data_IF_804286532414
#
_entry.id   IF_804286532414
#
_cell.length_a   1.000
_cell.length_b   1.000
_cell.length_c   1.000
_cell.angle_alpha   90.00
_cell.angle_beta   90.00
_cell.angle_gamma   90.00
#
_symmetry.space_group_name_H-M   'P 1'
#
loop_
_entity.id
_entity.type
_entity.pdbx_description
1 polymer ?
#
# COMPACT_ATOMS: atom_id res chain seq x y z
N UNK A 1 -2.60 -20.33 -1.18
CA UNK A 1 -2.83 -19.00 -0.98
C UNK A 1 -2.72 -18.08 -2.11
N UNK A 2 -3.58 -18.35 -3.23
CA UNK A 2 -3.64 -16.99 -4.44
C UNK A 2 -4.92 -17.19 -4.72
N UNK A 3 -5.53 -16.48 -3.92
CA UNK A 3 -7.31 -16.45 -4.38
C UNK A 3 -7.21 -14.98 -4.66
N UNK A 4 -8.15 -14.74 -6.06
CA UNK A 4 -8.73 -13.73 -6.59
C UNK A 4 -9.83 -12.79 -5.53
N UNK A 5 -9.41 -11.69 -5.59
CA UNK A 5 -10.09 -10.64 -3.77
C UNK A 5 -9.75 -11.25 -2.88
N UNK A 6 -8.42 -11.35 -2.63
CA UNK A 6 -7.55 -11.26 -1.56
C UNK A 6 -7.46 -9.75 -1.15
N UNK A 7 -6.14 -9.53 -2.04
CA UNK A 7 -5.77 -8.21 -1.86
C UNK A 7 -6.73 -6.84 -1.39
N UNK A 8 -7.69 -6.97 -2.29
CA UNK A 8 -8.77 -5.86 -2.06
C UNK A 8 -9.72 -5.76 -1.02
N UNK A 9 -9.97 -7.88 -0.63
CA UNK A 9 -10.80 -7.60 0.68
C UNK A 9 -9.68 -7.53 1.88
N UNK A 10 -8.35 -7.77 2.13
CA UNK A 10 -7.68 -7.65 3.00
C UNK A 10 -7.58 -5.52 3.06
N UNK A 11 -7.34 -5.16 2.17
CA UNK A 11 -7.75 -3.68 2.16
C UNK A 11 -8.81 -2.50 2.42
N UNK A 12 -10.14 -3.79 2.26
CA UNK A 12 -11.23 -3.31 2.69
C UNK A 12 -11.29 -3.40 4.46
N UNK A 13 -10.76 -4.83 4.40
CA UNK A 13 -11.18 -4.73 5.94
C UNK A 13 -10.14 -3.75 6.85
N UNK A 14 -9.03 -3.33 6.36
CA UNK A 14 -7.95 -2.45 7.12
C UNK A 14 -8.20 -1.23 7.10
N UNK A 15 -9.45 -0.59 5.54
CA UNK A 15 -10.06 0.39 5.44
C UNK A 15 -11.11 0.46 6.52
N UNK A 16 -12.02 -0.13 7.06
CA UNK A 16 -13.31 -0.47 8.23
C UNK A 16 -12.08 -0.65 9.40
N UNK A 17 -11.36 -0.94 9.80
CA UNK A 17 -10.57 -1.03 10.86
C UNK A 17 -9.78 0.60 10.99
N UNK A 18 -9.98 1.17 9.63
CA UNK A 18 -8.67 2.51 9.87
C UNK A 18 -10.07 3.76 10.66
N UNK A 19 -11.45 2.94 9.50
CA UNK A 19 -12.20 3.81 9.94
C UNK A 19 -12.90 3.98 11.44
N UNK A 20 -12.96 2.78 12.18
CA UNK A 20 -13.24 2.78 13.96
C UNK A 20 -11.84 3.16 14.70
N UNK A 21 -11.02 3.58 14.09
CA UNK A 21 -9.29 4.21 14.82
C UNK A 21 -9.28 5.66 14.38
N UNK A 22 -9.93 6.29 14.43
CA UNK A 22 -9.32 8.24 14.12
C UNK A 22 -8.27 8.16 14.93
N UNK A 23 -7.06 7.77 14.45
CA UNK A 23 -5.66 8.23 15.08
C UNK A 23 -4.88 8.84 13.70
N UNK A 24 -4.76 10.27 14.19
CA UNK A 24 -3.96 11.11 13.38
C UNK A 24 -4.87 12.12 12.43
N UNK A 25 -4.36 12.32 10.71
CA UNK A 25 -4.71 13.19 10.33
C UNK A 25 -5.68 12.81 9.83
N UNK A 26 -6.25 13.59 8.64
CA UNK A 26 -7.59 13.28 7.70
C UNK A 26 -7.70 11.55 7.72
N UNK A 27 -8.91 10.81 8.41
CA UNK A 27 -9.00 9.84 8.74
C UNK A 27 -9.73 9.12 7.35
N UNK A 28 -10.75 10.36 6.88
CA UNK A 28 -11.46 9.73 5.56
C UNK A 28 -10.44 9.40 4.35
N UNK A 29 -9.26 10.20 4.39
CA UNK A 29 -8.17 10.47 2.99
C UNK A 29 -7.79 8.96 3.16
N UNK A 30 -6.89 8.81 4.82
CA UNK A 30 -6.99 7.62 5.07
C UNK A 30 -7.74 6.15 4.56
N UNK A 31 -8.91 6.21 5.11
CA UNK A 31 -9.77 5.05 4.64
C UNK A 31 -9.58 5.11 2.48
N UNK A 32 -9.75 6.08 2.35
CA UNK A 32 -9.98 5.90 0.78
C UNK A 32 -8.42 5.64 0.05
N UNK A 33 -7.64 6.04 0.81
CA UNK A 33 -6.42 5.90 0.34
C UNK A 33 -6.07 4.44 0.32
N UNK A 34 -6.50 3.54 1.77
CA UNK A 34 -6.15 2.46 1.58
C UNK A 34 -6.87 1.11 1.08
N UNK A 35 -7.99 1.45 0.91
CA UNK A 35 -9.32 0.88 -0.19
C UNK A 35 -8.92 0.94 -1.25
N UNK A 36 -7.66 2.17 -1.80
CA UNK A 36 -7.78 2.30 -3.90
C UNK A 36 -6.48 1.25 -4.13
N UNK A 37 -5.50 1.88 -2.72
CA UNK A 37 -3.97 0.86 -2.22
C UNK A 37 -4.83 -0.74 -2.26
N UNK A 38 -5.45 -1.38 -2.11
CA UNK A 38 -6.21 -2.76 -2.23
C UNK A 38 -6.32 -2.98 -3.61
N UNK A 39 -7.58 -2.34 -4.09
CA UNK A 39 -7.73 -2.59 -5.39
C UNK A 39 -6.63 -2.70 -6.08
N UNK A 40 -5.78 -1.70 -6.10
CA UNK A 40 -4.47 -1.32 -7.48
C UNK A 40 -3.47 -2.67 -7.01
N UNK A 41 -3.41 -3.04 -6.22
CA UNK A 41 -2.72 -4.16 -5.66
C UNK A 41 -3.74 -5.47 -6.48
N UNK A 42 -5.08 -5.76 -6.33
CA UNK A 42 -5.51 -6.84 -6.89
C UNK A 42 -5.77 -6.34 -8.40
N UNK A 43 -5.58 -4.95 -8.94
CA UNK A 43 -5.03 -5.19 -10.10
C UNK A 43 -3.87 -5.73 -10.69
N UNK A 44 -2.93 -5.25 -10.39
CA UNK A 44 -1.39 -5.46 -10.24
C UNK A 44 -1.09 -7.05 -10.48
N UNK A 45 -1.89 -7.40 -9.22
CA UNK A 45 -1.91 -9.08 -9.17
C UNK A 45 -2.00 -9.84 -9.88
N UNK A 46 -3.70 -9.13 -10.73
CA UNK A 46 -4.19 -10.02 -11.89
C UNK A 46 -3.58 -9.42 -13.03
N UNK A 47 -2.80 -8.37 -13.30
CA UNK A 47 -2.14 -8.40 -14.74
C UNK A 47 0.08 -8.77 -14.51
N UNK A 48 -0.23 -9.05 -13.43
CA UNK A 48 1.45 -9.75 -13.19
C UNK A 48 1.31 -11.42 -12.79
N UNK A 49 -0.20 -11.97 -12.43
CA UNK A 49 -0.51 -13.17 -11.80
C UNK A 49 -0.17 -14.31 -13.11
N UNK A 50 -0.13 -13.51 -14.39
CA UNK A 50 0.10 -14.69 -15.61
C UNK A 50 1.95 -14.93 -16.09
N UNK A 51 2.61 -13.52 -15.58
CA UNK A 51 3.84 -13.10 -15.94
C UNK A 51 4.75 -13.54 -14.82
N UNK A 52 4.62 -13.37 -13.61
CA UNK A 52 5.29 -13.75 -12.27
C UNK A 52 5.50 -14.98 -12.42
N UNK A 53 5.21 -16.24 -12.36
CA UNK A 53 5.77 -17.80 -13.18
C UNK A 53 7.11 -17.97 -14.15
N UNK A 54 7.02 -16.76 -14.99
CA UNK A 54 7.86 -16.36 -15.80
C UNK A 54 9.28 -15.30 -15.52
N UNK A 55 8.93 -14.87 -14.66
CA UNK A 55 9.74 -13.30 -13.94
C UNK A 55 11.15 -14.04 -13.31
N UNK A 56 11.55 -14.56 -13.88
CA UNK A 56 13.05 -15.02 -13.52
C UNK A 56 14.07 -14.04 -13.08
N UNK A 57 14.43 -12.65 -13.68
CA UNK A 57 14.91 -11.45 -13.50
C UNK A 57 14.89 -10.50 -12.66
N UNK A 58 15.58 -10.91 -11.97
CA UNK A 58 15.54 -9.17 -10.85
C UNK A 58 15.49 -8.11 -11.20
N UNK A 59 15.49 -7.88 -12.11
CA UNK A 59 15.30 -6.84 -12.68
C UNK A 59 13.87 -6.73 -13.41
N UNK A 60 12.94 -7.56 -13.34
CA UNK A 60 11.51 -7.50 -13.44
C UNK A 60 10.96 -7.75 -12.41
N UNK A 61 11.05 -8.11 -11.52
CA UNK A 61 11.06 -7.96 -9.58
C UNK A 61 11.13 -6.59 -9.42
N UNK A 62 11.95 -5.96 -9.07
CA UNK A 62 12.25 -4.56 -9.05
C UNK A 62 11.30 -3.53 -9.81
N UNK A 63 11.29 -3.78 -11.18
CA UNK A 63 10.12 -3.42 -12.24
C UNK A 63 9.21 -3.21 -11.86
N UNK A 64 8.60 -4.38 -11.55
CA UNK A 64 7.18 -4.22 -10.88
C UNK A 64 6.97 -3.91 -9.87
N UNK A 65 7.99 -4.20 -8.66
CA UNK A 65 7.87 -3.36 -7.12
C UNK A 65 7.95 -1.92 -7.54
N UNK A 66 8.99 -1.31 -8.30
CA UNK A 66 8.80 -0.12 -8.60
C UNK A 66 7.59 0.73 -8.68
N UNK A 67 6.71 0.06 -9.86
CA UNK A 67 5.76 0.74 -11.08
C UNK A 67 4.29 0.49 -9.73
N UNK A 68 4.50 -0.99 -8.98
CA UNK A 68 3.41 -1.13 -7.92
C UNK A 68 3.31 -0.32 -6.69
N UNK A 69 4.28 -0.25 -6.26
CA UNK A 69 4.24 1.01 -4.90
C UNK A 69 4.25 2.40 -5.83
N UNK A 70 4.95 2.83 -6.76
CA UNK A 70 4.57 4.14 -7.55
C UNK A 70 2.61 4.26 -7.45
N UNK A 71 1.99 3.70 -8.93
CA UNK A 71 0.86 3.48 -8.69
C UNK A 71 -0.21 3.13 -7.51
N UNK A 72 0.53 2.54 -6.45
CA UNK A 72 -0.01 2.97 -5.30
C UNK A 72 -0.41 4.40 -4.29
N UNK A 73 0.85 4.94 -4.41
CA UNK A 73 0.75 6.10 -3.87
C UNK A 73 0.29 7.32 -4.68
N UNK A 74 0.43 7.62 -6.14
CA UNK A 74 -0.16 8.14 -6.95
C UNK A 74 -1.54 8.26 -7.28
N UNK A 75 -1.89 6.95 -7.12
CA UNK A 75 -3.71 7.05 -7.44
C UNK A 75 -4.22 7.10 -6.25
N UNK A 76 -3.55 6.44 -5.27
CA UNK A 76 -4.44 6.35 -3.56
C UNK A 76 -4.07 7.97 -3.41
N UNK A 77 -3.45 8.85 -3.57
CA UNK A 77 -3.57 10.68 -3.01
C UNK A 77 -4.57 10.62 -4.29
N UNK A 78 -4.62 10.62 -5.53
CA UNK A 78 -5.47 10.98 -6.64
C UNK A 78 -7.32 11.11 -6.25
N UNK A 79 -7.34 9.77 -5.89
CA UNK A 79 -8.24 9.34 -5.71
C UNK A 79 -8.62 10.15 -4.25
N UNK A 80 -8.57 10.07 -3.49
CA UNK A 80 -7.86 10.42 -2.20
C UNK A 80 -8.77 11.95 -2.48
N UNK A 81 -8.10 13.10 -3.03
CA UNK A 81 -8.49 14.02 -3.15
C UNK A 81 -9.39 14.57 -4.00
N UNK A 82 -9.96 13.49 -4.90
CA UNK A 82 -11.38 13.76 -5.93
C UNK A 82 -12.73 12.78 -4.71
N UNK A 83 -12.33 12.10 -3.95
CA UNK A 83 -12.97 11.62 -3.39
C UNK A 83 -13.92 11.74 -1.71
N UNK A 84 -12.77 12.50 -1.09
CA UNK A 84 -12.84 13.13 -0.12
C UNK A 84 -14.23 14.69 0.09
N UNK A 85 -14.08 15.12 -0.88
CA UNK A 85 -14.83 16.37 -1.29
C UNK A 85 -16.42 16.04 -1.65
N UNK A 86 -16.31 14.95 -1.93
CA UNK A 86 -17.57 14.29 -2.22
C UNK A 86 -18.50 13.72 -0.55
N UNK A 87 -17.71 13.73 0.10
CA UNK A 87 -18.40 13.10 1.25
C UNK A 87 -17.80 14.26 2.37
N UNK A 88 -18.28 15.36 1.67
CA UNK A 88 -17.57 16.32 3.00
C UNK A 88 -17.76 17.79 2.62
N UNK A 89 -19.12 18.14 2.31
CA UNK A 89 -19.28 19.66 1.77
C UNK A 89 -18.61 20.73 2.28
N UNK A 90 -17.95 20.93 2.99
CA UNK A 90 -16.65 21.84 3.12
C UNK A 90 -15.11 21.64 2.84
N UNK A 91 -14.74 20.45 2.83
CA UNK A 91 -14.08 20.32 1.40
C UNK A 91 -14.23 21.37 0.10
N UNK A 92 -13.78 22.45 0.12
CA UNK A 92 -13.91 22.87 -1.44
C UNK A 92 -13.37 21.97 -2.56
N UNK A 93 -13.67 21.53 -3.54
CA UNK A 93 -13.17 20.33 -4.36
C UNK A 93 -11.85 21.31 -5.20
N UNK A 94 -10.79 21.15 -4.42
CA UNK A 94 -10.02 22.19 -5.37
C UNK A 94 -9.33 21.93 -6.40
N UNK A 95 -10.08 21.04 -7.66
CA UNK A 95 -9.37 21.00 -8.69
C UNK A 95 -8.12 21.70 -9.54
N UNK A 96 -8.53 22.87 -9.17
CA UNK A 96 -7.49 23.99 -9.51
C UNK A 96 -6.16 23.61 -8.79
N UNK A 97 -6.13 23.34 -7.50
CA UNK A 97 -5.48 23.24 -6.78
C UNK A 97 -4.20 21.67 -7.50
N UNK A 98 -5.31 20.49 -7.68
CA UNK A 98 -4.83 19.49 -8.31
C UNK A 98 -3.95 19.61 -9.17
N UNK A 99 -4.47 20.04 -10.19
CA UNK A 99 -3.12 20.42 -11.28
C UNK A 99 -1.94 20.74 -11.36
N UNK A 100 -2.05 21.69 -10.41
CA UNK A 100 -0.66 22.69 -9.65
C UNK A 100 0.06 21.43 -8.94
N UNK A 101 -0.68 20.83 -8.17
CA UNK A 101 0.10 19.85 -7.09
C UNK A 101 0.35 18.18 -8.13
N UNK A 102 -0.23 17.95 -9.17
CA UNK A 102 0.32 16.55 -9.85
C UNK A 102 1.85 16.50 -9.74
N UNK A 103 2.52 17.76 -10.13
CA UNK A 103 3.97 17.70 -10.44
C UNK A 103 4.17 17.36 -8.83
N UNK A 104 4.49 17.52 -7.65
CA UNK A 104 4.71 17.07 -6.42
C UNK A 104 4.40 15.44 -6.27
N UNK A 105 2.78 15.22 -6.38
CA UNK A 105 2.59 14.39 -6.05
C UNK A 105 3.13 13.34 -6.64
N UNK A 106 3.83 13.28 -8.06
CA UNK A 106 3.96 12.48 -9.34
C UNK A 106 5.64 11.84 -8.21
N UNK A 107 6.30 12.97 -8.00
CA UNK A 107 7.74 13.40 -7.51
C UNK A 107 7.72 12.42 -6.28
N UNK A 108 7.11 12.84 -5.19
CA UNK A 108 6.33 11.85 -4.09
C UNK A 108 6.71 10.41 -4.28
N UNK A 109 5.64 10.19 -5.28
CA UNK A 109 5.59 9.18 -5.58
C UNK A 109 6.56 8.13 -6.04
N UNK A 110 7.37 8.88 -6.41
CA UNK A 110 8.76 8.19 -6.88
C UNK A 110 9.75 7.34 -5.96
N UNK A 111 9.86 8.18 -4.36
CA UNK A 111 10.42 7.88 -3.12
C UNK A 111 9.41 6.35 -2.70
N UNK A 112 8.07 6.50 -3.37
CA UNK A 112 7.11 5.17 -3.14
C UNK A 112 7.77 4.04 -4.09
N UNK A 113 7.98 4.05 -4.92
CA UNK A 113 8.23 3.88 -5.72
C UNK A 113 9.56 2.63 -5.77
N UNK A 114 10.69 3.78 -5.44
CA UNK A 114 12.48 3.22 -4.65
C UNK A 114 12.36 2.35 -3.58
N UNK A 115 10.75 2.25 -3.03
CA UNK A 115 10.93 1.16 -1.55
C UNK A 115 10.43 0.23 -2.39
N UNK A 116 9.55 0.47 -2.60
CA UNK A 116 8.65 -0.90 -3.51
C UNK A 116 9.85 -1.82 -4.35
N UNK A 117 10.76 -1.21 -4.78
CA UNK A 117 11.84 -1.90 -5.95
C UNK A 117 12.25 -2.41 -5.07
N UNK A 118 12.71 -2.11 -3.65
CA UNK A 118 13.41 -2.55 -2.97
C UNK A 118 12.86 -3.71 -2.41
N UNK A 119 11.78 -3.64 -1.46
CA UNK A 119 11.12 -4.62 -0.86
C UNK A 119 10.19 -6.00 -1.80
N UNK A 120 10.00 -5.70 -2.87
CA UNK A 120 9.41 -6.70 -3.58
C UNK A 120 10.19 -7.59 -3.87
N UNK A 121 11.78 -7.33 -4.27
CA UNK A 121 12.11 -8.34 -4.45
C UNK A 121 13.22 -9.34 -3.03
N UNK A 122 13.14 -8.06 -1.74
CA UNK A 122 13.14 -8.72 -0.25
C UNK A 122 12.82 -9.77 0.13
N UNK A 123 11.28 -9.42 -0.16
CA UNK A 123 10.03 -10.36 0.01
C UNK A 123 9.83 -11.50 -0.63
N UNK A 124 10.18 -11.83 -2.22
CA UNK A 124 10.06 -12.64 -2.90
C UNK A 124 11.46 -13.61 -2.70
N UNK A 125 12.60 -12.90 -2.39
CA UNK A 125 13.51 -13.62 -1.60
C UNK A 125 13.67 -14.40 -0.38
N UNK A 126 12.95 -13.71 0.92
CA UNK A 126 12.78 -14.29 2.03
C UNK A 126 11.63 -15.42 1.49
N UNK A 127 10.05 -15.41 0.78
CA UNK A 127 9.71 -16.47 0.43
C UNK A 127 10.18 -17.86 -0.10
N UNK A 128 11.31 -17.71 -0.91
CA UNK A 128 12.25 -18.97 -1.04
C UNK A 128 12.75 -20.02 0.22
N UNK A 129 12.81 -18.83 1.67
CA UNK A 129 13.18 -19.55 2.79
C UNK A 129 11.81 -19.99 3.07
N UNK A 130 11.85 -21.77 2.96
CA UNK A 130 10.35 -22.74 3.43
C UNK A 130 10.16 -21.82 4.86
N UNK A 131 8.80 -21.34 4.72
CA UNK A 131 8.20 -20.76 6.04
C UNK A 131 7.37 -22.13 6.54
N UNK A 132 7.49 -23.51 6.24
CA UNK A 132 7.43 -24.59 7.05
C UNK A 132 8.52 -24.68 7.71
N UNK A 133 9.97 -24.41 7.36
CA UNK A 133 11.07 -24.94 8.43
C UNK A 133 11.14 -23.58 9.56
N UNK A 134 10.73 -22.61 9.45
CA UNK A 134 10.25 -21.71 10.09
C UNK A 134 9.21 -22.20 11.37
N UNK A 135 10.46 -22.18 12.82
CA UNK A 135 8.67 -22.77 13.98
C UNK A 135 7.99 -21.21 14.21
N UNK A 136 6.54 -22.16 14.28
CA UNK A 136 5.63 -20.96 14.20
C UNK A 136 5.55 -19.78 15.10
N UNK A 137 6.36 -20.22 16.80
CA UNK A 137 6.82 -19.05 17.29
C UNK A 137 7.62 -18.07 16.78
N UNK A 138 8.57 -18.14 15.94
CA UNK A 138 9.20 -16.98 15.63
C UNK A 138 8.83 -16.16 14.75
N UNK A 139 7.35 -16.91 13.47
CA UNK A 139 6.63 -16.03 12.85
C UNK A 139 5.53 -15.12 13.91
N UNK A 140 5.05 -15.58 14.51
CA UNK A 140 4.27 -14.79 15.37
C UNK A 140 5.23 -13.79 16.12
N UNK A 141 6.27 -13.89 16.90
CA UNK A 141 6.84 -13.19 17.01
C UNK A 141 7.30 -11.85 16.40
N UNK A 142 8.12 -12.47 15.30
CA UNK A 142 8.49 -10.87 14.33
C UNK A 142 7.39 -9.84 13.73
N UNK A 143 6.13 -11.18 13.76
CA UNK A 143 4.89 -10.38 13.45
C UNK A 143 4.13 -9.55 14.48
N UNK A 144 4.48 -9.86 15.45
CA UNK A 144 3.84 -8.85 16.66
C UNK A 144 4.85 -7.87 17.40
N UNK A 145 6.32 -7.90 16.63
CA UNK A 145 7.41 -6.98 16.85
C UNK A 145 7.18 -5.82 15.94
N UNK A 146 6.71 -6.63 14.68
CA UNK A 146 6.40 -5.58 13.44
C UNK A 146 5.33 -4.61 13.54
N UNK A 147 4.19 -5.06 14.37
CA UNK A 147 3.17 -4.70 14.70
C UNK A 147 3.52 -3.44 15.93
N UNK A 148 4.44 -3.87 16.50
CA UNK A 148 4.25 -3.56 17.93
C UNK A 148 4.92 -2.11 17.54
N UNK A 149 5.98 -2.04 16.88
CA UNK A 149 6.93 -1.21 16.14
C UNK A 149 6.38 0.19 15.05
N UNK A 150 5.32 -0.54 14.45
CA UNK A 150 4.49 0.32 13.40
C UNK A 150 3.46 1.24 14.77
N UNK A 151 2.92 0.56 15.57
CA UNK A 151 2.07 1.09 16.82
C UNK A 151 3.06 2.26 17.62
N UNK A 152 4.17 2.36 17.75
CA UNK A 152 5.42 3.01 19.00
C UNK A 152 5.69 4.39 17.80
N UNK A 153 6.12 3.72 16.62
CA UNK A 153 6.02 5.07 15.27
C UNK A 153 4.99 5.67 14.96
N UNK A 154 3.93 5.45 15.26
CA UNK A 154 2.56 6.52 15.12
C UNK A 154 2.63 6.78 16.18
N UNK A 155 2.46 6.25 17.41
CA UNK A 155 2.42 7.08 18.98
C UNK A 155 3.47 8.07 18.69
N UNK A 156 4.76 7.91 18.32
CA UNK A 156 5.90 8.84 18.64
C UNK A 156 5.95 10.02 17.62
N UNK A 157 5.11 9.81 16.22
CA UNK A 157 5.00 11.03 15.08
C UNK A 157 3.59 11.74 15.58
N UNK A 158 2.83 11.26 16.17
CA UNK A 158 1.87 11.97 16.76
C UNK A 158 1.60 12.27 18.29
N UNK A 159 2.41 12.78 18.81
CA UNK A 159 2.94 13.01 19.81
C UNK A 159 3.58 14.19 20.06
#
# INVERSE_FOLDING_TARGET
YNQKGMQLGMGLVAAALRAVNPLGGCVVCSVIAIAVEGAIFELVWFAFSSDIEKAESMSIMVSAGIITAYACYTLAYVMSQIVTPLFFSAANLQFGNLAVFIPTILSKGVIAGLIGGVVFPAVVLVKQIEISSIRSRWYYSLGSIAAAACWIIVIALYR
#
